data_IF_099333988051
#
_entry.id   IF_099333988051
#
_cell.length_a   1.000
_cell.length_b   1.000
_cell.length_c   1.000
_cell.angle_alpha   90.00
_cell.angle_beta   90.00
_cell.angle_gamma   90.00
#
_symmetry.space_group_name_H-M   'P 1'
#
loop_
_entity.id
_entity.type
_entity.pdbx_description
1 polymer ?
#
# COMPACT_ATOMS: atom_id res chain seq x y z
N UNK A 1 69.82 -69.49 28.78
CA UNK A 1 69.82 -67.63 29.03
C UNK A 1 69.04 -66.61 27.94
N UNK A 2 68.37 -66.11 28.39
CA UNK A 2 67.40 -64.95 27.52
C UNK A 2 66.25 -64.79 27.03
N UNK A 3 64.77 -65.48 27.50
CA UNK A 3 64.66 -63.39 27.32
C UNK A 3 64.02 -63.13 26.31
N UNK A 4 63.03 -62.76 25.91
CA UNK A 4 61.59 -62.63 26.10
C UNK A 4 60.93 -62.50 24.99
N UNK A 5 59.46 -62.26 25.03
CA UNK A 5 58.61 -62.00 23.58
C UNK A 5 57.96 -61.12 23.13
N UNK A 6 57.57 -60.60 21.87
CA UNK A 6 56.54 -59.51 21.34
C UNK A 6 55.67 -60.27 20.80
N UNK A 7 54.43 -59.65 21.03
CA UNK A 7 52.99 -59.73 20.33
C UNK A 7 53.36 -59.14 18.81
N UNK A 8 51.82 -59.91 18.14
CA UNK A 8 50.89 -58.65 17.43
C UNK A 8 49.91 -59.40 16.71
N UNK A 9 48.41 -59.59 17.25
CA UNK A 9 46.89 -59.74 17.09
C UNK A 9 46.69 -59.12 15.83
N UNK A 10 46.33 -59.66 14.52
CA UNK A 10 45.90 -58.89 14.14
C UNK A 10 45.04 -60.04 12.96
N UNK A 11 43.44 -59.70 13.61
CA UNK A 11 42.11 -60.53 13.55
C UNK A 11 41.28 -59.18 11.93
N UNK A 12 41.20 -60.39 11.34
CA UNK A 12 40.78 -59.65 9.90
C UNK A 12 38.92 -59.76 10.55
N UNK A 13 38.34 -58.19 10.01
CA UNK A 13 36.53 -57.68 10.56
C UNK A 13 36.86 -57.32 8.98
N UNK A 14 36.19 -58.29 8.44
CA UNK A 14 35.08 -57.92 6.75
C UNK A 14 33.81 -57.57 7.58
N UNK A 15 33.90 -56.00 7.01
CA UNK A 15 32.81 -55.18 7.16
C UNK A 15 31.96 -54.76 5.92
N UNK A 16 30.70 -55.07 5.61
CA UNK A 16 29.86 -54.19 4.67
C UNK A 16 29.89 -53.43 4.76
N UNK A 17 29.62 -52.14 4.05
CA UNK A 17 29.31 -50.78 4.30
C UNK A 17 27.86 -50.55 3.95
N UNK A 18 26.65 -51.02 5.27
CA UNK A 18 24.92 -50.92 4.81
C UNK A 18 25.07 -49.80 4.03
N UNK A 19 24.69 -49.41 3.00
CA UNK A 19 23.76 -48.53 2.70
C UNK A 19 22.23 -48.49 2.91
N UNK A 20 22.51 -47.49 4.03
CA UNK A 20 20.84 -47.37 4.94
C UNK A 20 21.03 -46.05 5.43
N UNK A 21 21.38 -44.90 4.47
CA UNK A 21 20.82 -43.70 4.92
C UNK A 21 19.91 -42.47 3.46
N UNK A 22 19.25 -43.15 2.41
CA UNK A 22 18.39 -42.69 2.10
C UNK A 22 17.08 -42.51 2.09
N UNK A 23 16.49 -43.82 3.10
CA UNK A 23 15.49 -43.88 3.31
C UNK A 23 14.61 -43.00 4.20
N UNK A 24 15.47 -42.02 5.34
CA UNK A 24 14.69 -41.29 6.13
C UNK A 24 14.25 -39.49 6.06
N UNK A 25 15.25 -39.28 4.20
CA UNK A 25 14.30 -38.25 4.26
C UNK A 25 12.84 -37.51 3.30
N UNK A 26 11.62 -38.75 3.65
CA UNK A 26 11.07 -38.43 2.77
C UNK A 26 9.59 -38.31 4.27
N UNK A 27 9.95 -38.07 5.14
CA UNK A 27 8.83 -37.41 6.18
C UNK A 27 8.87 -36.02 6.46
N UNK A 28 9.03 -35.07 5.01
CA UNK A 28 8.20 -33.90 5.28
C UNK A 28 7.18 -33.44 5.15
N UNK A 29 6.34 -33.54 6.38
CA UNK A 29 4.84 -32.98 5.98
C UNK A 29 4.65 -31.94 5.23
N UNK A 30 3.48 -32.02 4.12
CA UNK A 30 3.38 -30.93 3.53
C UNK A 30 3.37 -29.53 4.45
N UNK A 31 3.61 -28.84 3.67
CA UNK A 31 3.92 -27.61 4.36
C UNK A 31 2.37 -27.08 4.73
N UNK A 32 1.70 -27.10 5.76
CA UNK A 32 0.64 -26.27 6.26
C UNK A 32 0.63 -24.90 5.91
N UNK A 33 -0.14 -24.88 5.08
CA UNK A 33 -0.73 -23.51 4.20
C UNK A 33 -1.61 -23.44 5.13
N UNK A 34 -0.72 -22.27 6.15
CA UNK A 34 -1.61 -21.51 6.91
C UNK A 34 -1.62 -20.11 6.37
N UNK A 35 -2.89 -20.34 5.01
CA UNK A 35 -3.37 -19.04 4.76
C UNK A 35 -3.51 -18.33 5.88
N UNK A 36 -2.83 -17.78 6.78
CA UNK A 36 -2.96 -16.71 7.37
C UNK A 36 -3.81 -15.23 6.33
N UNK A 37 -5.22 -15.48 6.43
CA UNK A 37 -6.05 -14.37 6.01
C UNK A 37 -5.94 -13.21 7.20
N UNK A 38 -4.58 -12.53 7.05
CA UNK A 38 -4.31 -11.64 7.47
C UNK A 38 -5.30 -10.77 7.44
N UNK A 39 -6.02 -10.53 8.28
CA UNK A 39 -7.32 -9.56 8.29
C UNK A 39 -6.43 -8.11 8.24
N UNK A 40 -6.69 -7.71 6.94
CA UNK A 40 -5.84 -6.78 6.33
C UNK A 40 -6.66 -5.68 6.87
N UNK A 41 -6.14 -4.63 8.25
CA UNK A 41 -6.15 -3.52 8.72
C UNK A 41 -7.44 -2.52 7.33
N UNK A 42 -8.50 -1.64 7.77
CA UNK A 42 -9.37 -1.05 6.99
C UNK A 42 -9.40 -0.21 7.48
N UNK A 43 -9.49 1.11 6.70
CA UNK A 43 -9.65 2.32 6.71
C UNK A 43 -11.04 2.70 6.73
N UNK A 44 -11.55 3.22 7.46
CA UNK A 44 -13.17 3.48 7.88
C UNK A 44 -13.59 4.18 6.60
N UNK A 45 -12.72 5.38 6.27
CA UNK A 45 -13.33 6.75 5.27
C UNK A 45 -12.24 7.12 4.91
N UNK A 46 -12.09 7.43 3.70
CA UNK A 46 -11.26 8.10 2.59
C UNK A 46 -11.87 9.05 1.74
N UNK A 47 -11.85 10.36 2.16
CA UNK A 47 -12.69 11.51 1.49
C UNK A 47 -11.89 12.14 0.74
N UNK A 48 -12.33 12.39 -0.61
CA UNK A 48 -11.47 13.10 -1.26
C UNK A 48 -12.45 14.17 -1.54
N UNK A 49 -11.70 15.72 -1.68
CA UNK A 49 -12.77 16.69 -2.24
C UNK A 49 -12.04 17.64 -3.19
N UNK A 50 -12.72 17.84 -3.96
CA UNK A 50 -11.95 19.34 -4.86
C UNK A 50 -12.46 20.71 -4.56
N UNK A 51 -11.69 21.27 -4.52
CA UNK A 51 -11.41 22.37 -3.95
C UNK A 51 -11.66 23.53 -5.43
N UNK A 52 -12.25 24.72 -5.00
CA UNK A 52 -12.20 26.03 -6.04
C UNK A 52 -10.70 26.22 -6.43
N UNK A 53 -10.28 25.92 -7.73
CA UNK A 53 -8.70 26.06 -8.14
C UNK A 53 -8.52 26.89 -9.56
N UNK A 54 -8.72 28.21 -9.41
CA UNK A 54 -8.86 29.02 -10.57
C UNK A 54 -7.54 28.97 -11.08
N UNK A 55 -7.48 29.07 -12.51
CA UNK A 55 -8.83 29.49 -13.24
C UNK A 55 -8.71 28.32 -14.04
N UNK A 56 -8.93 26.87 -13.52
CA UNK A 56 -9.21 25.98 -14.43
C UNK A 56 -10.72 25.78 -14.12
N UNK A 57 -10.70 25.26 -12.68
CA UNK A 57 -12.20 25.03 -11.72
C UNK A 57 -12.23 26.34 -10.75
N UNK A 58 -12.73 27.37 -11.45
CA UNK A 58 -13.17 28.64 -10.10
C UNK A 58 -14.68 28.12 -9.15
N UNK A 59 -15.09 26.76 -9.87
CA UNK A 59 -16.78 26.99 -9.00
C UNK A 59 -16.58 25.26 -9.24
N UNK A 60 -16.22 24.56 -8.25
CA UNK A 60 -17.05 23.01 -8.08
C UNK A 60 -18.00 22.24 -8.78
N UNK A 61 -18.97 23.41 -8.64
CA UNK A 61 -20.35 23.11 -9.00
C UNK A 61 -20.57 23.38 -10.63
N UNK A 62 -19.14 23.54 -11.50
CA UNK A 62 -19.54 23.72 -12.87
C UNK A 62 -19.28 22.04 -12.91
N UNK A 63 -18.52 21.16 -12.66
CA UNK A 63 -18.55 19.99 -12.55
C UNK A 63 -19.66 19.21 -12.65
N UNK A 64 -20.07 18.21 -14.24
CA UNK A 64 -20.54 17.41 -14.54
C UNK A 64 -20.93 16.35 -12.93
N UNK A 65 -22.45 16.16 -12.97
CA UNK A 65 -23.51 15.13 -11.79
C UNK A 65 -22.65 14.19 -12.01
N UNK A 66 -22.25 13.29 -13.55
CA UNK A 66 -21.45 12.19 -14.10
C UNK A 66 -20.03 11.74 -13.53
N UNK A 67 -20.05 12.80 -12.76
CA UNK A 67 -18.09 12.74 -12.32
C UNK A 67 -18.19 11.78 -11.34
N UNK A 68 -17.20 10.95 -11.39
CA UNK A 68 -17.12 10.21 -9.79
C UNK A 68 -15.31 9.60 -9.97
N UNK A 69 -14.76 9.21 -8.93
CA UNK A 69 -13.73 8.54 -8.29
C UNK A 69 -13.48 7.13 -8.79
N UNK A 70 -12.10 6.20 -8.40
CA UNK A 70 -12.20 5.61 -8.87
C UNK A 70 -10.65 4.79 -7.93
N UNK A 71 -10.52 4.29 -7.16
CA UNK A 71 -9.59 3.81 -6.74
C UNK A 71 -9.41 2.02 -7.14
N UNK A 72 -8.18 1.40 -7.55
CA UNK A 72 -7.90 0.59 -7.83
C UNK A 72 -6.59 -0.01 -7.88
N UNK A 73 -6.41 -1.09 -7.19
CA UNK A 73 -5.45 -1.96 -6.94
C UNK A 73 -5.10 -3.41 -7.38
N UNK A 74 -3.97 -4.27 -7.68
CA UNK A 74 -3.66 -5.09 -8.49
C UNK A 74 -4.39 -6.02 -7.39
N UNK A 75 -5.04 -7.05 -8.54
CA UNK A 75 -5.52 -8.44 -8.16
C UNK A 75 -7.08 -8.17 -7.34
N UNK A 76 -7.52 -6.67 -7.04
CA UNK A 76 -8.71 -6.56 -6.14
C UNK A 76 -9.77 -5.97 -7.05
N UNK A 77 -10.92 -6.04 -6.83
CA UNK A 77 -12.03 -4.93 -7.48
C UNK A 77 -11.96 -3.76 -6.89
N UNK A 78 -12.38 -2.94 -7.35
CA UNK A 78 -11.74 -1.30 -8.08
C UNK A 78 -12.97 -0.35 -7.32
N UNK A 79 -12.48 0.42 -6.62
CA UNK A 79 -13.90 0.94 -5.70
C UNK A 79 -14.32 1.72 -7.07
N UNK A 80 -15.02 2.75 -6.45
CA UNK A 80 -15.62 3.55 -6.99
C UNK A 80 -17.04 4.85 -6.25
N UNK A 81 -16.97 5.74 -6.19
CA UNK A 81 -17.52 7.21 -5.76
C UNK A 81 -18.00 8.20 -6.74
N UNK A 82 -19.39 8.71 -6.54
CA UNK A 82 -20.25 9.28 -7.29
C UNK A 82 -19.17 10.83 -6.53
N UNK A 83 -19.50 11.79 -7.03
CA UNK A 83 -19.79 13.56 -6.73
C UNK A 83 -20.83 13.36 -5.53
N UNK A 84 -20.62 14.07 -4.55
CA UNK A 84 -21.64 14.63 -4.05
C UNK A 84 -21.74 16.02 -3.76
N UNK A 85 -22.88 17.16 -3.24
CA UNK A 85 -23.21 17.81 -3.53
C UNK A 85 -22.28 18.51 -2.46
N UNK A 86 -21.40 18.28 -1.78
CA UNK A 86 -20.28 18.76 -0.84
C UNK A 86 -19.04 18.80 -1.73
N UNK A 87 -19.05 18.51 -3.59
CA UNK A 87 -17.58 18.55 -4.06
C UNK A 87 -16.63 17.77 -3.33
N UNK A 88 -17.27 15.99 -2.90
CA UNK A 88 -16.29 15.18 -2.32
C UNK A 88 -17.01 14.18 -2.74
N UNK A 89 -15.91 12.91 -2.86
CA UNK A 89 -15.93 11.78 -3.43
C UNK A 89 -15.41 11.04 -1.64
N UNK A 90 -16.27 10.18 -1.25
CA UNK A 90 -16.67 9.11 0.00
C UNK A 90 -16.28 7.51 -0.81
N UNK A 91 -14.79 7.16 -0.20
CA UNK A 91 -14.63 5.71 -0.13
C UNK A 91 -14.61 5.21 1.49
N UNK A 92 -15.23 3.83 1.43
CA UNK A 92 -15.47 3.34 2.72
C UNK A 92 -14.98 2.12 2.91
N UNK A 93 -14.92 1.55 3.80
CA UNK A 93 -13.48 0.07 3.76
C UNK A 93 -12.67 -0.14 2.86
N UNK A 94 -11.87 0.89 3.14
CA UNK A 94 -10.85 1.20 2.16
C UNK A 94 -9.71 0.24 2.95
N UNK A 95 -9.17 -1.22 2.18
CA UNK A 95 -8.26 -2.06 2.78
C UNK A 95 -6.84 -1.16 2.87
N UNK A 96 -5.64 -1.81 3.96
CA UNK A 96 -4.17 -1.48 3.55
C UNK A 96 -3.16 -1.77 2.23
N UNK A 97 -2.90 -1.09 1.71
CA UNK A 97 -2.34 -1.16 0.49
C UNK A 97 -2.24 0.01 -0.33
N UNK A 98 -1.73 -0.49 -1.48
CA UNK A 98 -1.35 0.83 -2.64
C UNK A 98 -2.63 0.86 -3.69
N UNK A 99 -2.87 1.82 -4.04
CA UNK A 99 -4.34 2.18 -4.53
C UNK A 99 -3.77 3.10 -6.12
N UNK A 100 -4.16 3.22 -7.03
CA UNK A 100 -4.57 4.11 -8.41
C UNK A 100 -5.64 4.99 -8.25
N UNK A 101 -5.30 6.29 -7.95
CA UNK A 101 -7.07 7.18 -7.58
C UNK A 101 -6.61 8.17 -8.90
N UNK A 102 -8.50 8.21 -9.71
CA UNK A 102 -8.09 8.32 -10.61
C UNK A 102 -9.66 9.26 -10.31
N UNK A 103 -9.95 10.45 -11.07
CA UNK A 103 -11.16 11.51 -11.23
C UNK A 103 -11.48 11.37 -12.72
N UNK A 104 -13.08 10.70 -12.72
CA UNK A 104 -12.99 10.70 -14.46
C UNK A 104 -14.36 11.91 -14.68
N UNK A 105 -14.22 12.64 -15.30
CA UNK A 105 -15.17 13.84 -15.59
C UNK A 105 -15.13 13.88 -16.94
N UNK A 106 -16.35 14.47 -17.63
CA UNK A 106 -16.89 14.86 -18.87
C UNK A 106 -16.41 15.36 -19.58
N UNK A 107 -16.16 16.99 -18.59
CA UNK A 107 -15.99 18.14 -18.80
C UNK A 107 -14.32 18.55 -18.38
N UNK A 108 -13.67 17.90 -17.62
CA UNK A 108 -12.63 18.56 -16.78
C UNK A 108 -10.96 17.05 -16.70
N UNK A 109 -10.45 17.38 -16.68
CA UNK A 109 -9.18 16.53 -16.48
C UNK A 109 -8.57 16.60 -14.91
N UNK A 110 -8.11 15.50 -14.32
CA UNK A 110 -7.61 15.78 -12.94
C UNK A 110 -6.30 15.00 -13.12
N UNK A 111 -5.74 15.25 -11.89
CA UNK A 111 -4.32 14.79 -11.76
C UNK A 111 -4.38 13.13 -10.87
N UNK A 112 -3.83 12.50 -11.83
CA UNK A 112 -4.18 10.99 -10.96
C UNK A 112 -2.99 10.74 -9.37
N UNK A 113 -3.61 9.86 -8.61
CA UNK A 113 -2.93 10.07 -7.57
C UNK A 113 -2.72 8.79 -7.23
N UNK A 114 -1.62 8.37 -6.88
CA UNK A 114 -1.17 7.11 -5.58
C UNK A 114 -1.79 7.17 -4.46
N UNK A 115 -2.33 6.48 -3.70
CA UNK A 115 -2.62 6.52 -2.45
C UNK A 115 -2.02 5.33 -1.81
N UNK A 116 -1.23 5.30 -0.83
CA UNK A 116 -1.04 4.48 0.19
C UNK A 116 -1.62 4.27 1.99
N UNK A 117 -1.98 3.38 1.90
CA UNK A 117 -3.31 3.27 3.17
C UNK A 117 -1.78 2.01 3.77
N UNK A 118 -1.51 2.56 5.55
CA UNK A 118 -0.32 1.99 6.05
C UNK A 118 -1.02 1.51 7.29
N UNK A 119 -0.80 0.41 8.13
CA UNK A 119 -0.86 1.06 9.55
C UNK A 119 0.25 1.48 10.56
N UNK A 120 -0.80 2.47 10.70
CA UNK A 120 0.47 3.65 11.80
C UNK A 120 1.62 2.80 12.58
N UNK A 121 1.12 2.08 13.19
CA UNK A 121 1.63 0.92 14.38
C UNK A 121 3.04 0.45 13.02
N UNK A 122 3.20 0.73 12.16
CA UNK A 122 4.06 -0.28 11.06
C UNK A 122 5.05 0.82 11.17
N UNK A 123 5.43 2.16 11.21
CA UNK A 123 5.56 3.42 10.64
C UNK A 123 7.35 3.28 10.95
N UNK A 124 7.49 2.11 12.15
CA UNK A 124 8.99 2.27 12.93
C UNK A 124 9.94 1.24 11.99
N UNK A 125 9.46 0.23 10.69
CA UNK A 125 9.99 -0.66 10.47
C UNK A 125 10.53 -0.93 8.89
N UNK A 126 9.92 0.00 7.92
CA UNK A 126 10.61 0.08 6.80
C UNK A 126 11.15 1.83 6.91
N UNK A 127 12.49 2.20 6.46
CA UNK A 127 13.29 2.96 5.94
C UNK A 127 12.83 3.85 4.63
N UNK A 128 12.75 5.03 4.73
CA UNK A 128 12.84 5.81 3.81
C UNK A 128 13.18 7.23 4.19
N UNK A 129 14.43 7.47 3.93
CA UNK A 129 15.08 8.61 4.82
C UNK A 129 14.26 9.91 3.78
N UNK A 130 13.54 10.57 4.48
CA UNK A 130 13.07 12.07 4.39
C UNK A 130 13.13 13.22 5.43
N UNK A 131 14.21 14.24 5.22
CA UNK A 131 14.62 14.41 6.46
C UNK A 131 13.39 15.71 7.57
N UNK A 132 13.78 15.42 8.81
CA UNK A 132 12.64 15.91 9.35
C UNK A 132 12.55 17.68 9.34
N UNK A 133 11.36 17.76 8.75
CA UNK A 133 10.91 19.07 8.79
C UNK A 133 10.38 19.44 9.98
N UNK A 134 10.88 20.60 11.17
CA UNK A 134 10.75 20.71 12.50
C UNK A 134 9.18 21.79 12.07
N UNK A 135 7.88 20.67 12.09
CA UNK A 135 7.00 21.07 12.57
C UNK A 135 6.49 21.25 14.21
N UNK A 136 6.68 21.74 14.79
CA UNK A 136 5.69 22.51 16.12
C UNK A 136 4.77 22.24 16.25
N UNK A 137 3.82 21.16 16.73
CA UNK A 137 2.65 21.50 16.78
C UNK A 137 2.30 19.83 18.16
N UNK A 138 1.66 20.25 19.39
CA UNK A 138 1.88 19.13 20.24
C UNK A 138 1.09 18.04 19.86
N UNK A 139 1.33 16.98 20.17
CA UNK A 139 -0.40 15.90 20.07
C UNK A 139 0.41 15.31 21.61
N UNK A 140 -1.06 15.62 22.52
CA UNK A 140 -1.40 15.02 24.02
C UNK A 140 -2.42 14.00 23.05
N UNK A 141 -2.15 12.79 24.02
CA UNK A 141 -2.25 11.52 23.53
C UNK A 141 -3.80 10.66 23.35
N UNK A 142 -3.98 10.20 22.69
CA UNK A 142 -4.92 9.55 22.49
C UNK A 142 -5.10 8.24 21.06
N UNK A 143 -5.44 7.27 21.25
CA UNK A 143 -5.80 5.64 21.06
C UNK A 143 -5.13 5.45 19.58
N UNK A 144 -4.10 4.93 19.58
CA UNK A 144 -2.76 4.67 18.46
C UNK A 144 -3.20 3.54 17.33
N UNK A 145 -4.85 2.96 17.12
CA UNK A 145 -4.78 2.31 16.46
C UNK A 145 -5.44 2.31 15.20
N UNK A 146 -4.95 3.90 14.35
CA UNK A 146 -5.36 3.85 13.14
C UNK A 146 -4.21 3.44 12.00
N UNK A 147 -5.10 3.91 10.39
CA UNK A 147 -4.05 3.53 9.45
C UNK A 147 -3.46 5.01 9.18
N UNK A 148 -2.55 5.34 9.05
CA UNK A 148 -1.90 6.33 8.24
C UNK A 148 -2.58 6.20 6.65
N UNK A 149 -2.16 7.62 6.02
CA UNK A 149 -2.69 7.74 4.39
C UNK A 149 -1.79 8.94 3.62
N UNK A 150 -1.07 8.03 2.82
CA UNK A 150 0.15 8.84 2.05
C UNK A 150 -0.39 9.17 0.93
N UNK A 151 -0.14 10.13 0.33
CA UNK A 151 -1.16 10.01 -1.11
C UNK A 151 0.21 10.97 -2.40
N UNK A 152 0.25 11.10 -3.50
CA UNK A 152 1.04 11.42 -4.60
C UNK A 152 0.83 11.42 -5.58
N UNK A 153 0.99 12.74 -6.07
CA UNK A 153 0.53 12.89 -7.77
C UNK A 153 1.61 12.06 -8.97
N UNK A 154 0.56 12.00 -9.80
CA UNK A 154 1.52 10.43 -10.43
C UNK A 154 1.06 10.46 -12.13
N UNK A 155 1.70 9.82 -12.72
CA UNK A 155 1.44 9.92 -14.35
C UNK A 155 0.98 8.93 -14.70
N UNK A 156 0.64 8.64 -15.65
CA UNK A 156 0.61 7.52 -16.66
C UNK A 156 2.00 6.84 -17.49
N UNK A 157 2.20 5.77 -16.75
CA UNK A 157 3.51 5.33 -17.53
C UNK A 157 4.56 5.51 -16.27
N UNK A 158 4.53 6.27 -15.31
CA UNK A 158 5.58 5.97 -14.13
C UNK A 158 5.94 4.89 -13.57
N UNK A 159 7.14 4.83 -13.13
CA UNK A 159 7.58 3.84 -12.31
C UNK A 159 7.16 3.84 -11.07
N UNK A 160 6.27 2.33 -10.45
CA UNK A 160 5.87 2.30 -9.07
C UNK A 160 6.46 3.28 -8.02
N UNK A 161 7.84 2.89 -8.15
CA UNK A 161 8.72 3.38 -7.14
C UNK A 161 9.05 4.71 -6.92
N UNK A 162 8.71 5.09 -8.28
CA UNK A 162 8.97 6.92 -8.41
C UNK A 162 7.75 7.68 -7.85
N UNK A 163 7.25 7.90 -6.25
CA UNK A 163 6.25 8.60 -5.99
C UNK A 163 5.99 10.02 -6.01
N UNK A 164 6.98 10.85 -7.13
CA UNK A 164 7.03 12.13 -7.26
C UNK A 164 6.18 13.26 -6.10
N UNK A 165 5.30 14.30 -6.21
CA UNK A 165 5.07 15.09 -5.21
C UNK A 165 3.90 14.86 -4.57
N UNK A 166 4.31 15.01 -2.74
CA UNK A 166 3.52 14.37 -1.68
C UNK A 166 2.23 15.49 -2.03
N UNK A 167 1.05 15.02 -1.79
CA UNK A 167 0.00 15.83 -1.72
C UNK A 167 -0.57 15.97 -0.53
N UNK A 168 -0.86 16.81 0.47
CA UNK A 168 -1.01 17.16 2.00
C UNK A 168 -2.40 16.47 2.05
N UNK A 169 -2.17 15.59 3.14
CA UNK A 169 -3.05 14.92 3.98
C UNK A 169 -3.49 15.38 5.39
N UNK A 170 -4.87 15.39 5.36
CA UNK A 170 -5.48 16.04 6.30
C UNK A 170 -6.20 14.66 7.16
N UNK A 171 -6.01 14.50 8.63
CA UNK A 171 -6.22 13.55 9.15
C UNK A 171 -6.96 13.82 10.17
N UNK A 172 -8.39 13.36 10.18
CA UNK A 172 -9.34 13.60 11.39
C UNK A 172 -10.69 14.70 10.62
N UNK A 173 -10.84 14.56 9.48
CA UNK A 173 -11.68 15.67 8.85
C UNK A 173 -13.10 15.66 9.62
N UNK A 174 -13.73 14.34 9.37
CA UNK A 174 -14.99 14.03 9.59
C UNK A 174 -15.35 12.87 10.49
N UNK A 175 -14.46 12.24 11.57
CA UNK A 175 -14.21 11.66 12.57
C UNK A 175 -13.18 10.93 12.91
N UNK A 176 -12.82 10.05 13.72
CA UNK A 176 -11.92 9.20 14.36
C UNK A 176 -11.75 8.45 13.06
N UNK A 177 -10.10 7.87 11.91
CA UNK A 177 -9.98 7.45 11.28
C UNK A 177 -10.37 7.42 10.08
N UNK A 178 -11.08 9.25 9.70
CA UNK A 178 -11.29 9.34 8.45
C UNK A 178 -9.86 10.41 7.98
N UNK A 179 -10.06 10.18 6.87
CA UNK A 179 -8.71 11.34 5.96
C UNK A 179 -9.58 11.91 4.72
N UNK A 180 -9.02 13.01 4.77
CA UNK A 180 -8.92 14.38 3.63
C UNK A 180 -8.04 14.66 2.66
N UNK A 181 -8.06 13.95 1.42
CA UNK A 181 -7.40 14.63 0.23
C UNK A 181 -8.03 15.67 -0.40
N UNK A 182 -7.19 16.47 -1.32
CA UNK A 182 -7.60 17.39 -1.90
C UNK A 182 -7.18 16.74 -3.62
N UNK A 183 -8.40 16.79 -4.73
CA UNK A 183 -7.89 16.81 -5.92
C UNK A 183 -7.41 17.61 -6.80
N UNK A 184 -6.78 17.93 -7.42
CA UNK A 184 -6.25 18.97 -8.59
C UNK A 184 -6.97 18.91 -9.87
N UNK A 185 -7.32 19.53 -10.46
CA UNK A 185 -7.80 20.05 -11.31
C UNK A 185 -6.81 20.60 -12.03
N UNK A 186 -6.59 19.88 -13.70
CA UNK A 186 -5.24 20.36 -14.58
C UNK A 186 -6.36 21.47 -15.76
N UNK A 187 -7.52 21.24 -16.25
CA UNK A 187 -8.01 21.78 -17.33
C UNK A 187 -9.34 20.95 -17.51
N UNK A 188 -10.07 21.90 -18.59
CA UNK A 188 -10.96 21.60 -19.36
C UNK A 188 -11.15 20.49 -20.29
N UNK A 189 -11.47 19.62 -20.65
CA UNK A 189 -11.42 18.44 -21.97
C UNK A 189 -12.01 19.66 -23.02
N UNK A 190 -11.57 19.78 -24.40
CA UNK A 190 -11.82 19.98 -25.60
C UNK A 190 -12.08 19.18 -26.41
N UNK A 191 -12.94 18.44 -27.22
CA UNK A 191 -13.56 17.40 -27.73
C UNK A 191 -13.49 17.99 -29.18
N UNK A 192 -13.67 19.21 -29.82
CA UNK A 192 -13.73 19.99 -31.21
C UNK A 192 -12.36 20.31 -31.29
N UNK A 193 -12.40 20.57 -32.72
CA UNK A 193 -10.87 20.86 -33.07
C UNK A 193 -11.38 22.01 -33.87
N UNK A 194 -10.42 23.22 -34.14
CA UNK A 194 -11.01 24.38 -34.63
C UNK A 194 -10.20 23.92 -36.32
N UNK A 195 -11.34 24.24 -36.70
CA UNK A 195 -11.33 24.47 -38.73
C UNK A 195 -10.42 25.57 -39.31
#
# INVERSE_FOLDING_TARGET
MHLTPFLLTLTSLLTPAATQQYQQQHQQQPPSTNDASTTQATLNKLTLRIPSSPPHLPNPHLLPASTRATLTTLGHTTLSAPLSDTNTFVFRNVSGGSYLLDVHSAGFVFVPLRVDVTDRKNTNAVGGGGEAGKGKGGAVGGSSSGLGVRAWETFRGNDWANVGERVGVVEGGDGEGSVLLDVRVVGGKGYFMER
#
